data_IF_394966492259
#
_entry.id   IF_394966492259
#
_cell.length_a   1.000
_cell.length_b   1.000
_cell.length_c   1.000
_cell.angle_alpha   90.00
_cell.angle_beta   90.00
_cell.angle_gamma   90.00
#
_symmetry.space_group_name_H-M   'P 1'
#
loop_
_entity.id
_entity.type
_entity.pdbx_description
1 polymer ?
#
# COMPACT_ATOMS: atom_id res chain seq x y z
N UNK A 1 6.24 -0.68 -3.06
CA UNK A 1 4.97 -0.83 -2.71
C UNK A 1 4.34 0.37 -3.71
N UNK A 2 4.70 1.41 -3.48
CA UNK A 2 3.47 2.11 -3.96
C UNK A 2 3.74 1.94 -5.61
N UNK A 3 4.70 1.75 -6.08
CA UNK A 3 4.50 1.51 -7.62
C UNK A 3 4.50 0.08 -7.80
N UNK A 4 4.32 -1.36 -7.25
CA UNK A 4 3.70 -2.07 -7.46
C UNK A 4 2.62 -2.67 -8.34
N UNK A 5 2.57 -3.15 -9.19
CA UNK A 5 0.78 -3.58 -9.58
C UNK A 5 -0.34 -3.98 -9.06
N UNK A 6 0.22 -4.88 -8.19
CA UNK A 6 -0.49 -6.35 -6.70
C UNK A 6 0.16 -6.30 -5.64
N UNK A 7 -0.19 -6.42 -4.73
CA UNK A 7 0.42 -6.38 -3.41
C UNK A 7 -0.55 -8.13 -2.61
N UNK A 8 0.42 -8.61 -2.33
CA UNK A 8 -0.36 -9.47 -1.01
C UNK A 8 0.42 -9.40 0.27
N UNK A 9 -0.34 -8.81 1.40
CA UNK A 9 -0.14 -8.17 2.61
C UNK A 9 -0.42 -9.39 3.73
N UNK A 10 0.68 -9.73 4.77
CA UNK A 10 0.69 -10.91 5.04
C UNK A 10 0.37 -10.27 6.68
N UNK A 11 -0.07 -11.26 7.79
CA UNK A 11 -0.13 -10.72 9.04
C UNK A 11 -1.22 -11.36 9.75
N UNK A 12 -2.05 -10.79 10.75
CA UNK A 12 -1.95 -9.49 11.00
C UNK A 12 -0.41 -9.03 12.10
N UNK A 13 0.20 -9.82 12.59
CA UNK A 13 1.45 -10.36 13.57
C UNK A 13 2.79 -10.59 12.75
N UNK A 14 3.76 -10.29 13.93
CA UNK A 14 4.79 -11.20 13.16
C UNK A 14 5.06 -12.81 13.97
N UNK A 15 5.73 -13.35 13.44
CA UNK A 15 6.15 -14.92 13.75
C UNK A 15 4.59 -15.88 14.31
N UNK A 16 4.34 -16.55 15.13
CA UNK A 16 3.29 -17.34 15.30
C UNK A 16 2.14 -16.98 15.52
N UNK A 17 2.02 -15.69 15.53
CA UNK A 17 0.32 -14.55 15.43
C UNK A 17 0.47 -14.27 13.54
N UNK A 18 1.52 -14.42 13.00
CA UNK A 18 1.49 -14.20 11.64
C UNK A 18 1.02 -15.20 10.77
N UNK A 19 1.48 -14.95 9.58
CA UNK A 19 1.53 -16.17 8.12
C UNK A 19 0.08 -15.87 7.76
N UNK A 20 -0.74 -15.39 7.86
CA UNK A 20 -2.08 -15.39 6.94
C UNK A 20 -2.54 -14.21 6.09
N UNK A 21 -3.16 -13.89 4.86
CA UNK A 21 -3.31 -12.88 4.03
C UNK A 21 -4.15 -12.39 5.11
N UNK A 22 -4.30 -10.86 4.64
CA UNK A 22 -4.78 -9.96 5.48
C UNK A 22 -5.09 -9.21 4.32
N UNK A 23 -4.91 -9.08 3.62
CA UNK A 23 -5.20 -8.43 2.31
C UNK A 23 -4.28 -8.40 0.76
N UNK A 24 -5.35 -8.48 -0.03
CA UNK A 24 -4.89 -8.75 -1.23
C UNK A 24 -5.38 -8.14 -2.29
N UNK A 25 -4.47 -7.00 -3.33
CA UNK A 25 -4.91 -6.19 -4.46
C UNK A 25 -4.22 -5.08 -4.98
N UNK A 26 -4.52 -3.68 -5.40
CA UNK A 26 -3.32 -3.17 -6.15
C UNK A 26 -2.78 -2.28 -4.91
N UNK A 27 -2.25 -1.23 -4.72
CA UNK A 27 -1.72 -0.39 -3.58
C UNK A 27 -2.69 0.23 -3.41
N UNK A 28 -3.87 1.03 -3.88
CA UNK A 28 -5.18 1.69 -3.35
C UNK A 28 -5.85 0.79 -2.56
N UNK A 29 -5.95 -0.51 -2.91
CA UNK A 29 -6.76 -1.38 -2.23
C UNK A 29 -6.63 -1.53 -1.15
N UNK A 30 -5.22 -2.03 -1.21
CA UNK A 30 -4.46 -1.98 0.22
C UNK A 30 -4.38 -0.98 1.24
N UNK A 31 -4.00 0.25 0.54
CA UNK A 31 -4.20 1.41 1.25
C UNK A 31 -5.56 1.86 1.88
N UNK A 32 -6.78 0.85 1.89
CA UNK A 32 -7.82 0.90 2.33
C UNK A 32 -8.34 0.05 3.12
N UNK A 33 -7.07 -1.14 3.36
CA UNK A 33 -7.46 -2.13 4.21
C UNK A 33 -7.44 -1.81 5.59
N UNK A 34 -8.18 -1.82 6.50
CA UNK A 34 -8.30 -1.22 7.99
C UNK A 34 -7.54 -2.49 8.83
N UNK A 35 -7.40 -3.71 8.26
CA UNK A 35 -6.84 -4.65 9.15
C UNK A 35 -4.97 -4.76 8.90
N UNK A 36 -5.31 -3.97 7.45
CA UNK A 36 -3.57 -4.47 6.82
C UNK A 36 -2.58 -3.01 7.11
N UNK A 37 -1.90 -3.61 8.48
CA UNK A 37 -0.46 -1.92 8.40
C UNK A 37 0.15 -1.83 7.94
N UNK A 38 0.47 -2.51 6.62
CA UNK A 38 0.92 -1.93 5.50
C UNK A 38 0.04 -0.89 4.90
N UNK A 39 -1.33 -1.17 4.96
CA UNK A 39 -1.99 -0.25 4.08
C UNK A 39 -2.26 1.13 4.92
N UNK A 40 -2.07 0.94 6.50
CA UNK A 40 -2.53 2.20 7.26
C UNK A 40 -0.92 2.95 6.46
N UNK A 41 0.34 2.70 6.49
CA UNK A 41 1.40 3.62 6.26
C UNK A 41 1.35 3.70 4.92
N UNK A 42 0.79 2.99 4.04
CA UNK A 42 0.70 3.00 2.15
C UNK A 42 -0.15 4.34 2.04
N UNK A 43 -1.43 4.38 2.61
CA UNK A 43 -2.29 5.44 2.50
C UNK A 43 -1.62 7.08 2.68
N UNK A 44 -0.83 7.43 3.20
CA UNK A 44 -0.33 9.09 3.00
C UNK A 44 0.99 8.69 2.34
N UNK A 45 1.84 7.70 1.85
CA UNK A 45 2.63 7.68 0.52
C UNK A 45 1.48 7.84 -0.85
N UNK A 46 0.57 7.44 -0.73
CA UNK A 46 -0.17 7.22 -2.13
C UNK A 46 -0.55 8.89 -2.46
N UNK A 47 -1.54 9.53 -1.66
CA UNK A 47 -2.05 10.86 -1.25
C UNK A 47 -0.80 12.02 -1.70
N UNK A 48 0.72 11.79 -0.90
CA UNK A 48 2.05 12.77 -0.92
C UNK A 48 2.28 12.14 -2.70
N UNK A 49 2.22 11.02 -2.88
CA UNK A 49 3.02 10.42 -4.36
C UNK A 49 2.46 11.04 -5.38
N UNK A 50 0.84 11.79 -5.22
CA UNK A 50 0.26 11.58 -6.68
C UNK A 50 0.82 12.93 -6.83
N UNK A 51 1.60 13.92 -6.39
CA UNK A 51 2.27 15.11 -6.68
C UNK A 51 3.51 15.34 -7.46
N UNK A 52 4.06 14.22 -8.19
CA UNK A 52 5.51 14.61 -8.56
C UNK A 52 5.94 14.10 -10.38
N UNK A 53 4.66 13.30 -10.53
CA UNK A 53 5.11 12.89 -12.11
C UNK A 53 3.83 13.68 -12.90
N UNK A 54 4.17 14.43 -13.95
CA UNK A 54 3.96 14.67 -15.49
C UNK A 54 3.68 16.48 -15.15
N UNK A 55 4.10 17.30 -14.35
CA UNK A 55 4.20 18.70 -14.13
C UNK A 55 5.03 19.03 -14.77
N UNK A 56 6.26 18.99 -15.03
CA UNK A 56 7.73 20.04 -15.65
C UNK A 56 8.22 19.21 -16.78
N UNK A 57 6.93 18.82 -17.79
CA UNK A 57 7.43 18.37 -19.05
C UNK A 57 7.19 19.18 -20.43
N UNK A 58 5.89 20.51 -19.72
CA UNK A 58 4.95 21.27 -20.67
C UNK A 58 5.36 22.84 -20.04
N UNK A 59 6.72 22.96 -19.65
CA UNK A 59 7.42 23.92 -20.16
C UNK A 59 8.36 24.48 -21.58
#
# INVERSE_FOLDING_TARGET
>A
IKTADWIIDLGPEGGADGGRIVAEGTPEQIAMSEDSHTGHYLRPVLEHGRSHSYSEERA
#
